data_IF_243951369689
#
_entry.id   IF_243951369689
#
_cell.length_a   1.000
_cell.length_b   1.000
_cell.length_c   1.000
_cell.angle_alpha   90.00
_cell.angle_beta   90.00
_cell.angle_gamma   90.00
#
_symmetry.space_group_name_H-M   'P 1'
#
loop_
_entity.id
_entity.type
_entity.pdbx_description
1 polymer ?
#
# COMPACT_ATOMS: atom_id res chain seq x y z
N UNK A 1 -27.49 22.61 6.06
CA UNK A 1 -27.45 23.17 4.99
C UNK A 1 -27.86 22.04 4.13
N UNK A 2 -28.97 21.80 3.14
CA UNK A 2 -29.11 21.07 2.12
C UNK A 2 -28.81 20.95 0.87
N UNK A 3 -28.16 20.44 0.39
CA UNK A 3 -27.60 20.80 -1.21
C UNK A 3 -28.69 19.51 -2.02
N UNK A 4 -29.55 20.58 -2.60
CA UNK A 4 -30.38 20.00 -3.74
C UNK A 4 -29.40 19.78 -5.17
N UNK A 5 -28.98 18.25 -5.04
CA UNK A 5 -28.30 18.32 -6.59
C UNK A 5 -29.11 17.97 -7.30
N UNK A 6 -29.74 18.06 -8.08
CA UNK A 6 -30.57 17.21 -9.18
C UNK A 6 -29.71 16.42 -10.17
N UNK A 7 -30.76 15.43 -10.43
CA UNK A 7 -29.97 13.82 -10.77
C UNK A 7 -30.20 14.15 -12.34
N UNK A 8 -29.23 13.56 -12.94
CA UNK A 8 -28.77 13.68 -14.33
C UNK A 8 -29.25 11.97 -14.67
N UNK A 9 -29.71 11.63 -15.55
CA UNK A 9 -30.07 10.68 -15.89
C UNK A 9 -29.74 10.09 -17.16
N UNK A 10 -28.45 9.68 -17.66
CA UNK A 10 -27.83 9.40 -18.76
C UNK A 10 -27.54 8.00 -19.11
N UNK A 11 -28.00 7.48 -20.43
CA UNK A 11 -27.27 6.22 -20.93
C UNK A 11 -26.05 5.66 -20.63
N UNK A 12 -25.92 4.67 -20.29
CA UNK A 12 -24.36 3.95 -20.06
C UNK A 12 -23.81 3.66 -21.13
N UNK A 13 -24.63 3.69 -22.27
CA UNK A 13 -24.08 3.66 -24.10
C UNK A 13 -23.36 4.90 -24.17
N UNK A 14 -23.45 6.01 -23.72
CA UNK A 14 -23.20 6.99 -23.91
C UNK A 14 -21.92 8.12 -23.51
N UNK A 15 -21.76 7.23 -22.18
CA UNK A 15 -20.78 7.49 -21.41
C UNK A 15 -19.45 6.87 -21.95
N UNK A 16 -18.37 7.70 -22.06
CA UNK A 16 -17.01 7.03 -22.45
C UNK A 16 -16.47 6.65 -21.44
N UNK A 17 -16.19 4.93 -21.34
CA UNK A 17 -14.90 4.87 -20.54
C UNK A 17 -13.63 5.30 -20.28
N UNK A 18 -13.71 5.72 -18.70
CA UNK A 18 -12.13 5.81 -18.88
C UNK A 18 -10.78 5.00 -18.23
N UNK A 19 -10.12 5.04 -18.03
CA UNK A 19 -8.88 4.12 -17.70
C UNK A 19 -8.82 4.38 -15.99
N UNK A 20 -9.08 3.49 -15.19
CA UNK A 20 -8.85 3.77 -14.01
C UNK A 20 -7.64 3.95 -13.55
N UNK A 21 -6.85 4.40 -13.14
CA UNK A 21 -5.39 4.79 -12.46
C UNK A 21 -5.27 3.69 -11.06
N UNK A 22 -4.12 3.43 -10.64
CA UNK A 22 -4.13 2.42 -10.31
C UNK A 22 -3.02 2.84 -8.80
N UNK A 23 -3.43 3.35 -7.73
CA UNK A 23 -2.16 3.04 -6.83
C UNK A 23 -1.69 1.46 -6.59
N UNK A 24 -2.25 0.27 -6.08
CA UNK A 24 -2.46 -0.69 -6.06
C UNK A 24 -3.44 -1.49 -6.94
N UNK A 25 -3.74 -2.20 -8.26
CA UNK A 25 -4.44 -3.18 -8.59
C UNK A 25 -4.41 -4.82 -8.13
N UNK A 26 -5.56 -5.15 -7.59
CA UNK A 26 -7.31 -4.34 -8.31
C UNK A 26 -7.46 -3.51 -6.74
N UNK A 27 -6.77 -3.55 -5.97
CA UNK A 27 -7.26 -3.03 -4.73
C UNK A 27 -7.25 -1.85 -4.12
N UNK A 28 -6.74 -0.86 -4.80
CA UNK A 28 -6.70 0.75 -4.48
C UNK A 28 -6.42 1.80 -5.78
N UNK A 29 -7.53 2.36 -6.18
CA UNK A 29 -7.74 3.16 -7.30
C UNK A 29 -7.52 4.79 -6.82
N UNK A 30 -6.68 5.35 -7.66
CA UNK A 30 -6.71 6.35 -7.33
C UNK A 30 -7.76 7.52 -7.22
N UNK A 31 -7.52 8.23 -6.32
CA UNK A 31 -9.10 9.79 -6.35
C UNK A 31 -10.47 8.71 -5.96
N UNK A 32 -9.90 7.94 -5.38
CA UNK A 32 -11.62 7.09 -4.77
C UNK A 32 -11.58 6.48 -3.54
N UNK A 33 -12.33 6.43 -2.55
CA UNK A 33 -12.31 6.19 -1.25
C UNK A 33 -12.76 4.63 -0.89
N UNK A 34 -11.10 3.75 -0.67
CA UNK A 34 -11.34 2.62 -0.52
C UNK A 34 -11.53 1.99 1.43
N UNK A 35 -12.49 0.90 1.40
CA UNK A 35 -12.29 0.30 2.90
C UNK A 35 -11.25 -0.55 2.96
N UNK A 36 -10.25 -0.83 3.84
CA UNK A 36 -9.51 -1.79 4.47
C UNK A 36 -10.37 -2.61 5.83
N UNK A 37 -11.03 -3.82 5.43
CA UNK A 37 -11.14 -4.73 6.56
C UNK A 37 -10.66 -6.02 7.03
N UNK A 38 -10.82 -6.12 7.94
CA UNK A 38 -10.37 -7.68 8.95
C UNK A 38 -10.21 -7.70 10.28
N UNK A 39 -9.88 -8.37 10.53
CA UNK A 39 -9.75 -8.77 12.12
C UNK A 39 -8.94 -7.89 13.47
N UNK A 40 -9.01 -7.30 14.26
CA UNK A 40 -8.59 -6.77 15.53
C UNK A 40 -6.98 -7.55 15.14
N UNK A 41 -5.64 -6.90 15.06
CA UNK A 41 -4.34 -7.61 14.69
C UNK A 41 -4.04 -8.17 13.61
N UNK A 42 -4.92 -7.95 12.45
CA UNK A 42 -3.98 -8.74 10.65
C UNK A 42 -3.31 -7.51 10.43
N UNK A 43 -3.06 -6.44 11.06
CA UNK A 43 -1.78 -5.68 11.14
C UNK A 43 -2.33 -4.43 9.49
N UNK A 44 -3.84 -4.38 9.59
CA UNK A 44 -4.33 -3.02 8.86
C UNK A 44 -3.39 -1.81 9.03
N UNK A 45 -3.46 -1.31 10.23
CA UNK A 45 -2.18 -0.06 10.19
C UNK A 45 -0.94 -0.07 9.67
N UNK A 46 -0.48 -1.76 9.89
CA UNK A 46 0.79 -1.77 9.59
C UNK A 46 1.12 -1.77 7.53
N UNK A 47 0.07 -1.97 7.40
CA UNK A 47 0.13 -2.40 6.15
C UNK A 47 -0.05 -0.77 5.06
N UNK A 48 -1.41 -0.35 5.77
CA UNK A 48 -1.49 1.48 5.59
C UNK A 48 -0.01 2.13 5.58
N UNK A 49 0.37 2.00 6.89
CA UNK A 49 1.44 2.88 7.35
C UNK A 49 2.77 2.43 6.83
N UNK A 50 3.14 0.92 5.93
CA UNK A 50 3.82 1.06 5.05
C UNK A 50 3.46 1.21 3.59
N UNK A 51 2.02 1.72 3.39
CA UNK A 51 2.10 2.31 1.52
C UNK A 51 2.44 3.98 1.49
N UNK A 52 1.91 4.30 3.01
CA UNK A 52 2.02 5.63 3.06
C UNK A 52 3.71 6.43 2.97
N UNK A 53 4.37 4.77 3.58
CA UNK A 53 5.83 5.48 3.90
C UNK A 53 6.56 5.55 2.25
N UNK A 54 6.16 4.29 1.52
CA UNK A 54 6.47 3.93 0.32
C UNK A 54 6.11 5.00 -0.61
N UNK A 55 4.61 5.75 -0.37
CA UNK A 55 4.00 6.81 -1.20
C UNK A 55 5.05 7.98 -1.15
N UNK A 56 5.59 8.09 0.03
CA UNK A 56 6.27 9.08 0.68
C UNK A 56 7.93 9.47 0.28
N UNK A 57 8.10 8.27 0.35
CA UNK A 57 9.77 8.12 -0.31
C UNK A 57 9.92 7.96 -1.35
N UNK A 58 9.69 8.97 -2.58
CA UNK A 58 8.96 8.56 -4.07
C UNK A 58 10.02 7.34 -4.63
N UNK A 59 10.71 6.59 -3.78
CA UNK A 59 11.45 5.55 -4.30
C UNK A 59 10.47 3.58 -4.62
N UNK A 60 9.44 4.13 -4.36
CA UNK A 60 8.82 2.93 -5.37
C UNK A 60 7.15 2.71 -5.33
N UNK A 61 6.87 3.17 -6.19
CA UNK A 61 6.30 2.31 -7.04
C UNK A 61 6.11 1.38 -6.90
N UNK A 62 4.75 0.31 -6.37
CA UNK A 62 4.27 -0.57 -6.09
C UNK A 62 4.44 -1.33 -7.64
N UNK A 63 5.33 -1.81 -8.19
CA UNK A 63 4.96 -2.58 -9.20
C UNK A 63 6.50 -3.81 -8.67
N UNK A 64 5.44 -4.84 -7.69
CA UNK A 64 5.84 -6.46 -7.82
C UNK A 64 7.16 -6.65 -7.16
N UNK A 65 8.15 -5.73 -6.61
CA UNK A 65 9.40 -6.88 -6.28
C UNK A 65 10.56 -6.14 -5.76
N UNK A 66 10.43 -5.41 -4.75
CA UNK A 66 11.19 -4.75 -3.85
C UNK A 66 11.25 -4.85 -2.61
N UNK A 67 10.32 -4.95 -1.64
CA UNK A 67 10.14 -4.76 -0.87
C UNK A 67 10.54 -6.35 0.32
N UNK A 68 9.84 -7.57 -0.31
CA UNK A 68 10.11 -8.52 0.77
C UNK A 68 11.86 -8.78 0.59
N UNK A 69 12.79 -8.31 -0.38
CA UNK A 69 13.97 -8.59 -0.44
C UNK A 69 15.02 -7.97 0.55
N UNK A 70 14.45 -6.44 0.55
CA UNK A 70 15.13 -5.48 1.61
C UNK A 70 15.08 -5.63 3.25
N UNK A 71 13.90 -6.33 3.37
CA UNK A 71 13.32 -6.95 4.98
C UNK A 71 14.34 -8.49 5.12
N UNK A 72 14.38 -8.66 4.29
CA UNK A 72 15.86 -10.22 4.06
C UNK A 72 17.03 -9.92 4.82
N UNK A 73 17.63 -9.14 4.19
CA UNK A 73 19.01 -8.29 3.69
C UNK A 73 19.60 -7.71 5.17
N UNK A 74 18.30 -6.94 5.79
CA UNK A 74 18.37 -6.53 7.27
C UNK A 74 18.44 -7.40 8.48
N UNK A 75 17.94 -8.14 7.93
CA UNK A 75 18.45 -9.92 9.04
C UNK A 75 19.27 -10.29 9.15
N UNK A 76 19.61 -10.40 7.72
CA UNK A 76 21.17 -11.18 7.57
C UNK A 76 22.37 -10.58 8.14
N UNK A 77 22.54 -9.72 8.35
CA UNK A 77 23.42 -8.09 8.47
C UNK A 77 22.98 -7.93 10.13
N UNK A 78 22.04 -8.62 10.92
CA UNK A 78 21.71 -8.28 12.27
C UNK A 78 22.47 -9.84 12.79
N UNK A 79 21.82 -10.77 12.13
CA UNK A 79 22.72 -12.20 12.81
C UNK A 79 24.13 -12.46 12.73
N UNK A 80 24.64 -12.06 11.55
CA UNK A 80 26.21 -11.79 11.23
C UNK A 80 27.04 -11.53 12.75
N UNK A 81 26.35 -10.26 13.20
CA UNK A 81 26.86 -9.03 14.48
C UNK A 81 26.77 -9.81 15.51
N UNK A 82 26.19 -10.81 15.87
CA UNK A 82 25.61 -11.15 17.15
C UNK A 82 26.86 -13.00 17.68
N UNK A 83 26.76 -13.60 16.51
CA UNK A 83 28.12 -14.96 16.63
C UNK A 83 29.24 -14.79 16.97
N UNK A 84 29.88 -13.11 17.15
CA UNK A 84 31.30 -12.73 16.42
C UNK A 84 32.20 -12.12 18.00
N UNK A 85 31.26 -12.05 18.95
CA UNK A 85 31.79 -11.46 21.07
C UNK A 85 31.57 -12.23 21.94
N UNK A 86 32.26 -13.49 21.84
CA UNK A 86 32.53 -14.15 22.84
C UNK A 86 33.46 -15.31 22.83
N UNK A 87 34.71 -14.34 22.93
CA UNK A 87 35.98 -15.33 23.08
C UNK A 87 36.73 -14.83 24.72
N UNK A 88 36.46 -15.69 25.61
CA UNK A 88 37.13 -15.92 26.99
C UNK A 88 36.96 -16.85 27.54
N UNK A 89 37.33 -17.46 28.73
CA UNK A 89 38.98 -16.80 29.21
C UNK A 89 39.68 -17.30 28.27
#
# INVERSE_FOLDING_TARGET
>A
MNVIVPLEIIKASEIEPKEVKWLWYPYIPFGKVTLLQGDPGDGKSKLMLSIAALLSDASIYLTGTKYILASESRKRSKRKRKTGAYQGP
#
